data_IF_204707999747
#
_entry.id   IF_204707999747
#
_cell.length_a   1.000
_cell.length_b   1.000
_cell.length_c   1.000
_cell.angle_alpha   90.00
_cell.angle_beta   90.00
_cell.angle_gamma   90.00
#
_symmetry.space_group_name_H-M   'P 1'
#
loop_
_entity.id
_entity.type
_entity.pdbx_description
1 polymer ?
#
# COMPACT_ATOMS: atom_id res chain seq x y z
N UNK A 1 18.60 26.31 1.54
CA UNK A 1 17.32 26.41 1.59
C UNK A 1 17.19 27.59 1.20
N UNK A 2 17.34 28.72 2.28
CA UNK A 2 16.48 30.20 1.91
C UNK A 2 16.55 30.83 0.36
N UNK A 3 17.62 30.52 -0.52
CA UNK A 3 17.58 31.05 -1.67
C UNK A 3 16.50 30.40 -2.43
N UNK A 4 16.65 28.94 -2.56
CA UNK A 4 15.16 28.16 -3.41
C UNK A 4 14.10 28.91 -2.86
N UNK A 5 13.40 29.04 -1.75
CA UNK A 5 12.47 29.63 -0.93
C UNK A 5 12.10 31.05 -1.60
N UNK A 6 13.38 31.82 -2.29
CA UNK A 6 13.35 32.76 -2.69
C UNK A 6 12.84 33.42 -4.57
N UNK A 7 13.29 32.10 -4.34
CA UNK A 7 13.05 32.02 -6.16
C UNK A 7 14.42 32.46 -6.74
N UNK A 8 15.50 32.49 -5.97
CA UNK A 8 16.66 33.51 -6.68
C UNK A 8 17.46 32.26 -7.31
N UNK A 9 17.08 30.91 -6.97
CA UNK A 9 17.44 29.36 -7.17
C UNK A 9 16.32 29.23 -8.29
N UNK A 10 16.40 29.12 -9.94
CA UNK A 10 14.72 28.20 -10.08
C UNK A 10 15.27 27.39 -10.01
N UNK A 11 13.73 26.08 -9.87
CA UNK A 11 13.69 24.97 -10.05
C UNK A 11 14.42 24.29 -10.98
N UNK A 12 15.33 23.34 -10.97
CA UNK A 12 16.21 22.94 -11.93
C UNK A 12 15.57 22.42 -12.97
N UNK A 13 15.73 23.46 -13.92
CA UNK A 13 14.44 23.78 -14.94
C UNK A 13 15.41 23.79 -16.21
N UNK A 14 16.32 22.67 -16.83
CA UNK A 14 17.08 22.27 -17.53
C UNK A 14 16.38 20.92 -18.26
N UNK A 15 17.57 20.45 -19.47
CA UNK A 15 17.11 19.51 -20.19
C UNK A 15 17.78 18.46 -19.42
N UNK A 16 19.02 18.22 -18.22
CA UNK A 16 19.40 17.71 -17.55
C UNK A 16 18.37 16.90 -16.52
N UNK A 17 17.46 17.90 -16.43
CA UNK A 17 16.64 17.29 -15.33
C UNK A 17 15.29 16.37 -16.35
N UNK A 18 14.89 16.68 -17.66
CA UNK A 18 14.19 15.82 -17.86
C UNK A 18 15.02 14.50 -18.30
N UNK A 19 16.36 14.21 -18.91
CA UNK A 19 16.75 13.08 -19.15
C UNK A 19 16.95 12.77 -18.29
N UNK A 20 17.21 12.94 -16.59
CA UNK A 20 17.02 12.12 -15.64
C UNK A 20 15.84 11.50 -15.53
N UNK A 21 15.22 12.13 -15.56
CA UNK A 21 13.45 11.77 -15.16
C UNK A 21 13.16 10.65 -15.94
N UNK A 22 13.57 11.01 -17.41
CA UNK A 22 13.15 10.31 -18.88
C UNK A 22 14.07 8.73 -18.56
N UNK A 23 15.09 8.99 -17.88
CA UNK A 23 16.40 7.73 -18.05
C UNK A 23 15.54 6.81 -16.73
N UNK A 24 15.40 7.29 -15.91
CA UNK A 24 15.02 6.63 -14.30
C UNK A 24 13.12 6.13 -14.12
N UNK A 25 12.58 7.19 -14.85
CA UNK A 25 10.90 6.93 -14.74
C UNK A 25 10.51 5.95 -15.81
N UNK A 26 10.64 4.91 -15.94
CA UNK A 26 9.97 4.05 -16.97
C UNK A 26 8.49 4.49 -17.03
N UNK A 27 7.55 4.16 -17.90
CA UNK A 27 6.13 4.62 -18.15
C UNK A 27 6.01 5.71 -17.92
N UNK A 28 6.50 6.95 -18.13
CA UNK A 28 5.58 8.34 -18.77
C UNK A 28 4.86 8.18 -19.80
N UNK A 29 5.03 7.54 -20.91
CA UNK A 29 4.27 6.99 -22.11
C UNK A 29 3.70 5.64 -21.83
N UNK A 30 2.34 5.23 -22.85
CA UNK A 30 1.88 4.57 -22.87
C UNK A 30 0.51 4.36 -21.66
N UNK A 31 -0.27 2.97 -22.19
CA UNK A 31 -1.45 2.82 -20.80
C UNK A 31 -0.62 2.90 -19.31
N UNK A 32 0.04 2.45 -19.24
CA UNK A 32 0.56 2.07 -17.73
C UNK A 32 1.23 3.54 -17.14
N UNK A 33 1.33 4.49 -18.14
CA UNK A 33 2.03 5.55 -16.95
C UNK A 33 1.01 6.22 -15.61
N UNK A 34 1.54 6.57 -15.07
CA UNK A 34 0.72 7.03 -13.68
C UNK A 34 -0.56 7.51 -13.99
N UNK A 35 -0.37 8.38 -14.79
CA UNK A 35 -1.82 9.83 -15.36
C UNK A 35 -2.68 8.76 -16.45
N UNK A 36 -2.54 7.62 -17.20
CA UNK A 36 -3.26 6.73 -17.71
C UNK A 36 -3.70 5.82 -17.38
N UNK A 37 -3.08 5.06 -16.06
CA UNK A 37 -3.21 4.09 -15.39
C UNK A 37 -4.96 4.05 -14.84
N UNK A 38 -5.04 5.04 -14.77
CA UNK A 38 -6.66 5.52 -14.05
C UNK A 38 -7.33 5.22 -15.31
N UNK A 39 -7.30 6.01 -16.98
CA UNK A 39 -8.35 5.62 -17.70
C UNK A 39 -8.07 3.84 -18.07
N UNK A 40 -7.50 3.56 -18.08
CA UNK A 40 -7.48 2.16 -17.60
C UNK A 40 -8.31 1.44 -17.41
N UNK A 41 -7.90 1.78 -15.80
CA UNK A 41 -8.75 1.30 -15.29
C UNK A 41 -10.16 1.57 -15.28
N UNK A 42 -10.61 2.72 -15.87
CA UNK A 42 -11.83 2.71 -15.93
C UNK A 42 -12.56 2.35 -17.24
N UNK A 43 -11.89 1.84 -18.43
CA UNK A 43 -11.57 0.89 -19.21
C UNK A 43 -12.38 -0.44 -18.82
N UNK A 44 -11.51 -0.82 -18.01
CA UNK A 44 -11.73 -2.30 -17.44
C UNK A 44 -12.65 -2.11 -16.38
N UNK A 45 -13.36 -1.21 -15.70
CA UNK A 45 -14.62 -1.74 -14.76
C UNK A 45 -15.72 -1.35 -15.71
N UNK A 46 -15.79 -0.57 -16.86
CA UNK A 46 -16.68 -0.64 -18.12
C UNK A 46 -17.16 -1.60 -18.27
N UNK A 47 -16.25 -2.27 -18.52
CA UNK A 47 -16.11 -4.12 -19.19
C UNK A 47 -16.50 -4.77 -18.08
N UNK A 48 -16.64 -4.65 -16.47
CA UNK A 48 -16.43 -5.31 -15.67
C UNK A 48 -18.20 -5.90 -15.54
N UNK A 49 -18.87 -5.00 -15.96
CA UNK A 49 -20.45 -5.35 -15.84
C UNK A 49 -20.80 -6.50 -16.72
N UNK A 50 -20.50 -7.01 -17.74
CA UNK A 50 -20.67 -7.32 -19.32
C UNK A 50 -20.93 -8.99 -18.97
N UNK A 51 -20.69 -9.75 -18.27
CA UNK A 51 -20.59 -11.55 -18.13
C UNK A 51 -21.08 -11.57 -16.16
N UNK A 52 -22.03 -11.10 -15.94
CA UNK A 52 -22.19 -11.91 -14.36
C UNK A 52 -23.19 -13.48 -14.57
N UNK A 53 -22.07 -14.40 -15.51
CA UNK A 53 -22.82 -16.06 -14.97
C UNK A 53 -22.61 -16.58 -13.72
N UNK A 54 -24.18 -16.86 -12.91
CA UNK A 54 -23.54 -17.61 -11.87
C UNK A 54 -23.02 -18.52 -11.92
N UNK A 55 -22.68 -19.71 -12.98
CA UNK A 55 -21.77 -20.73 -12.75
C UNK A 55 -20.13 -20.34 -12.96
N UNK A 56 -20.41 -19.20 -13.52
CA UNK A 56 -18.50 -18.54 -13.40
C UNK A 56 -18.29 -17.72 -12.35
N UNK A 57 -19.06 -17.63 -11.03
CA UNK A 57 -19.38 -16.68 -9.89
C UNK A 57 -19.28 -17.98 -9.10
N UNK A 58 -19.86 -19.20 -9.23
CA UNK A 58 -19.95 -20.19 -7.93
C UNK A 58 -18.39 -21.07 -8.44
N UNK A 59 -17.96 -21.19 -9.32
CA UNK A 59 -16.40 -21.69 -9.87
C UNK A 59 -15.98 -20.79 -9.36
N UNK A 60 -15.46 -19.61 -9.58
CA UNK A 60 -14.42 -18.27 -8.72
C UNK A 60 -14.61 -18.62 -7.26
N UNK A 61 -15.50 -18.68 -6.96
CA UNK A 61 -15.85 -18.68 -5.40
C UNK A 61 -15.51 -20.23 -4.85
N UNK A 62 -15.59 -21.31 -5.63
CA UNK A 62 -15.07 -22.42 -5.11
C UNK A 62 -13.17 -22.59 -4.99
N UNK A 63 -12.87 -21.92 -6.29
CA UNK A 63 -11.88 -21.78 -6.99
C UNK A 63 -10.68 -21.36 -5.62
N UNK A 64 -11.50 -19.85 -5.26
CA UNK A 64 -10.84 -18.51 -3.90
C UNK A 64 -10.80 -19.35 -2.57
N UNK A 65 -12.01 -19.75 -2.48
CA UNK A 65 -11.98 -20.77 -1.03
C UNK A 65 -11.29 -21.97 -0.75
N UNK A 66 -11.00 -22.79 -1.86
CA UNK A 66 -10.19 -23.97 -2.02
C UNK A 66 -8.77 -23.54 -2.14
N UNK A 67 -8.11 -22.32 -2.31
CA UNK A 67 -6.81 -22.08 -2.76
C UNK A 67 -6.42 -21.57 -0.98
N UNK A 68 -7.66 -20.76 -0.47
CA UNK A 68 -7.58 -20.54 1.24
C UNK A 68 -7.37 -21.18 1.94
N UNK A 69 -8.21 -22.28 1.65
CA UNK A 69 -7.75 -23.68 2.26
C UNK A 69 -6.61 -24.18 2.23
N UNK A 70 -5.94 -24.47 0.78
CA UNK A 70 -4.92 -24.99 0.60
C UNK A 70 -3.47 -24.22 1.02
N UNK A 71 -3.56 -22.77 1.41
CA UNK A 71 -2.73 -22.15 1.97
C UNK A 71 -3.06 -22.18 3.19
N UNK A 72 -3.74 -22.09 3.85
CA UNK A 72 -4.30 -22.62 5.35
C UNK A 72 -3.23 -24.05 5.98
N UNK A 73 -4.09 -24.81 5.05
CA UNK A 73 -2.74 -26.24 5.13
C UNK A 73 -1.21 -26.11 4.92
N UNK A 74 -0.85 -25.53 3.87
CA UNK A 74 0.68 -25.21 3.62
C UNK A 74 1.26 -24.79 4.57
N UNK A 75 0.24 -23.77 5.21
CA UNK A 75 0.86 -22.81 6.41
C UNK A 75 1.51 -23.70 7.38
N UNK A 76 1.40 -25.15 7.87
CA UNK A 76 1.66 -25.83 9.10
C UNK A 76 2.40 -27.14 8.23
N UNK A 77 2.92 -27.22 7.23
CA UNK A 77 3.37 -28.09 6.80
C UNK A 77 5.29 -27.90 7.13
N UNK A 78 5.98 -29.14 7.30
CA UNK A 78 6.92 -28.81 7.08
C UNK A 78 7.69 -28.09 6.04
N UNK A 79 8.82 -27.29 6.19
CA UNK A 79 9.83 -26.83 5.46
C UNK A 79 8.99 -25.34 4.96
N UNK A 80 7.56 -24.95 5.43
CA UNK A 80 6.77 -24.01 4.73
C UNK A 80 7.55 -22.45 5.67
N UNK A 81 7.79 -21.78 4.47
CA UNK A 81 8.15 -20.15 5.18
C UNK A 81 7.32 -19.25 5.55
N UNK A 82 5.73 -19.63 5.72
CA UNK A 82 4.85 -18.93 6.16
C UNK A 82 4.38 -19.44 7.16
N UNK A 83 5.09 -19.86 8.23
CA UNK A 83 4.81 -20.70 9.50
C UNK A 83 4.18 -19.51 10.00
N UNK A 84 3.10 -19.78 11.45
CA UNK A 84 2.60 -18.71 12.53
C UNK A 84 3.69 -18.43 13.19
N UNK A 85 4.64 -19.45 13.23
CA UNK A 85 5.55 -19.00 14.87
C UNK A 85 6.75 -17.97 13.50
N UNK A 86 7.33 -18.52 12.72
CA UNK A 86 8.08 -17.80 11.67
C UNK A 86 7.36 -15.77 11.62
N UNK A 87 6.10 -15.65 11.23
CA UNK A 87 5.18 -14.55 11.11
C UNK A 87 5.42 -14.15 12.81
N UNK A 88 5.03 -14.85 13.65
CA UNK A 88 5.31 -13.75 15.05
C UNK A 88 6.47 -13.79 15.59
N UNK A 89 7.78 -14.54 14.91
CA UNK A 89 8.94 -13.57 15.41
C UNK A 89 9.68 -12.81 14.27
N UNK A 90 8.99 -12.25 13.14
CA UNK A 90 9.11 -11.30 12.36
C UNK A 90 8.08 -10.05 12.85
N UNK A 91 7.07 -10.40 13.07
CA UNK A 91 6.19 -9.13 13.37
C UNK A 91 5.73 -9.51 14.99
N UNK A 92 6.82 -8.86 15.72
CA UNK A 92 6.66 -9.34 17.62
C UNK A 92 5.38 -8.27 17.72
N UNK A 93 4.47 -8.56 18.30
CA UNK A 93 2.95 -7.82 18.88
C UNK A 93 4.22 -6.62 19.77
N UNK A 94 3.41 -5.49 19.29
CA UNK A 94 3.81 -3.97 20.06
C UNK A 94 2.72 -3.81 21.31
N UNK A 95 3.26 -2.78 21.90
CA UNK A 95 2.28 -2.14 23.03
C UNK A 95 1.47 -1.20 22.60
N UNK A 96 -0.03 -0.86 22.36
CA UNK A 96 -0.47 0.22 21.66
C UNK A 96 0.35 1.87 22.30
N UNK A 97 0.01 1.59 23.64
CA UNK A 97 0.66 2.82 24.19
C UNK A 97 2.35 3.04 24.32
N UNK A 98 3.07 2.44 23.51
CA UNK A 98 4.49 3.18 22.67
C UNK A 98 3.74 3.32 21.44
N UNK A 99 2.98 2.78 20.78
CA UNK A 99 2.52 3.68 19.47
C UNK A 99 1.96 4.71 19.63
N UNK A 100 1.52 4.99 20.61
CA UNK A 100 0.41 6.24 20.88
C UNK A 100 1.85 7.07 21.21
N UNK A 101 2.92 7.23 22.20
CA UNK A 101 3.56 8.02 22.59
C UNK A 101 4.56 8.41 21.51
N UNK A 102 4.79 7.49 20.61
CA UNK A 102 5.56 7.41 19.25
C UNK A 102 4.96 8.84 18.21
N UNK A 103 3.43 8.42 18.36
CA UNK A 103 2.72 9.42 16.95
C UNK A 103 2.59 10.53 17.77
N UNK A 104 2.66 10.59 19.29
CA UNK A 104 2.55 12.03 20.05
C UNK A 104 3.73 12.58 19.81
N UNK A 105 4.85 12.32 19.55
CA UNK A 105 5.73 13.08 19.70
C UNK A 105 6.31 13.43 18.14
N UNK A 106 5.81 12.29 17.15
CA UNK A 106 6.05 13.09 15.63
C UNK A 106 4.80 14.35 15.26
N UNK A 107 3.49 14.48 15.73
CA UNK A 107 2.62 15.45 16.05
C UNK A 107 3.45 16.48 16.55
N UNK A 108 4.10 16.66 17.40
CA UNK A 108 4.90 17.51 18.16
C UNK A 108 6.24 18.51 17.28
N UNK A 109 6.32 17.03 16.38
CA UNK A 109 7.50 17.85 15.77
C UNK A 109 7.25 18.09 14.37
N UNK A 110 5.90 18.14 13.67
CA UNK A 110 5.37 18.58 12.60
C UNK A 110 4.42 19.65 13.14
N UNK A 111 3.91 20.03 14.14
CA UNK A 111 2.92 21.18 14.78
C UNK A 111 1.70 20.47 14.84
N UNK A 112 1.14 19.19 14.34
CA UNK A 112 0.33 19.01 14.32
C UNK A 112 -0.81 18.55 15.30
N UNK A 113 -2.19 18.98 15.34
CA UNK A 113 -3.09 19.26 16.33
C UNK A 113 -3.70 18.06 16.68
N UNK A 114 -4.38 17.56 14.89
CA UNK A 114 -4.99 16.28 15.21
C UNK A 114 -5.29 15.33 16.39
N UNK A 115 -6.35 15.04 17.17
CA UNK A 115 -6.39 14.15 17.74
C UNK A 115 -7.02 12.76 17.05
N UNK A 116 -5.52 12.03 17.03
CA UNK A 116 -5.43 10.22 16.31
C UNK A 116 -5.84 9.43 17.46
N UNK A 117 -7.06 8.49 16.92
CA UNK A 117 -7.63 7.36 17.96
C UNK A 117 -7.19 6.45 17.21
N UNK A 118 -6.54 5.52 18.44
CA UNK A 118 -5.38 4.36 18.02
C UNK A 118 -6.62 3.29 18.64
N UNK A 119 -6.84 2.27 17.68
CA UNK A 119 -7.46 0.86 18.28
C UNK A 119 -7.02 0.02 17.44
N UNK A 120 -6.76 -0.91 18.51
CA UNK A 120 -5.73 -2.43 18.35
C UNK A 120 -6.34 -3.27 17.66
N UNK A 121 -6.41 -3.65 15.73
CA UNK A 121 -7.23 -5.10 15.35
C UNK A 121 -6.72 -5.99 15.61
N UNK A 122 -5.01 -6.20 16.26
CA UNK A 122 -4.64 -7.35 16.36
C UNK A 122 -3.23 -7.04 16.84
N UNK A 123 -2.52 -7.87 17.63
CA UNK A 123 -1.28 -7.82 18.22
C UNK A 123 -0.07 -6.94 17.31
N UNK A 124 -0.46 -6.69 15.96
CA UNK A 124 0.53 -6.61 15.02
C UNK A 124 -0.34 -5.22 14.05
N UNK A 125 -1.42 -4.69 14.07
CA UNK A 125 -1.81 -3.93 13.76
C UNK A 125 -2.91 -2.82 14.34
N UNK A 126 -3.17 -1.97 14.16
CA UNK A 126 -3.62 -0.63 14.59
C UNK A 126 -4.47 -0.02 13.51
N UNK A 127 -5.43 0.48 13.70
CA UNK A 127 -5.99 1.61 12.86
C UNK A 127 -6.13 2.66 13.57
N UNK A 128 -5.52 3.84 12.85
CA UNK A 128 -6.01 5.00 13.24
C UNK A 128 -6.62 5.90 12.16
N UNK A 129 -7.46 6.74 12.89
CA UNK A 129 -8.38 7.40 12.54
C UNK A 129 -8.50 8.51 13.01
N UNK A 130 -8.78 9.80 12.67
CA UNK A 130 -9.25 10.77 13.16
C UNK A 130 -10.28 11.38 14.41
#
# INVERSE_FOLDING_TARGET
MRKILKGEIGAADGDERQRLIDHHLAGKTGTMACERMVDVFDKISANIHADRSISKQTQRWLVTHGLHLAKAVKTHLPGSHNRPEFQKHRFPGFEPDNLAKRIERFQQLLGDTHKLRLEPISDVLVRISP
#
